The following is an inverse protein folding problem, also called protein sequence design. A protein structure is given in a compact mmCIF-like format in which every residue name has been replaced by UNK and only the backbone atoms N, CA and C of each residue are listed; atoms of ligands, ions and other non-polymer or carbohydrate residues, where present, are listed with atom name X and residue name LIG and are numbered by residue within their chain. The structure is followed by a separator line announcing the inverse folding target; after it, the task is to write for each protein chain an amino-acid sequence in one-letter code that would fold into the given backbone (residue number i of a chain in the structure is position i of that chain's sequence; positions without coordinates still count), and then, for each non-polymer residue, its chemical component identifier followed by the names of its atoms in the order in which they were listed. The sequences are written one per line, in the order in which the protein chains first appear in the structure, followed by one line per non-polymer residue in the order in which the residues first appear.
data_IF_902677222291
#
_entry.id   IF_902677222291
#
_cell.length_a   1.000
_cell.length_b   1.000
_cell.length_c   1.000
_cell.angle_alpha   90.00
_cell.angle_beta   90.00
_cell.angle_gamma   90.00
#
_symmetry.space_group_name_H-M   'P 1'
#
loop_
_entity.id
_entity.type
_entity.pdbx_description
1 polymer ?
#
# COMPACT_ATOMS: atom_id res chain seq x y z
N UNK A 1 5.52 -11.36 -16.00
CA UNK A 1 5.07 -11.34 -14.33
C UNK A 1 4.62 -9.96 -13.77
N UNK A 2 3.75 -9.89 -13.41
CA UNK A 2 3.48 -8.24 -12.59
C UNK A 2 4.32 -8.09 -11.28
N UNK A 3 4.82 -7.37 -10.80
CA UNK A 3 5.62 -7.55 -9.75
C UNK A 3 4.86 -5.95 -8.77
N UNK A 4 4.24 -6.57 -7.76
CA UNK A 4 3.64 -5.81 -6.69
C UNK A 4 4.45 -5.51 -5.78
N UNK A 5 4.06 -4.36 -4.74
CA UNK A 5 3.89 -4.00 -3.33
C UNK A 5 2.71 -3.84 -3.00
N UNK A 6 2.62 -3.98 -1.57
CA UNK A 6 1.13 -3.31 -0.45
C UNK A 6 1.69 -2.82 0.09
N UNK A 7 1.16 -1.70 0.74
CA UNK A 7 1.20 -0.60 1.68
C UNK A 7 0.19 -0.40 2.63
N UNK A 8 0.55 -0.70 3.79
CA UNK A 8 -0.51 -0.71 5.02
C UNK A 8 0.09 0.22 6.11
N UNK A 9 -1.59 0.46 7.21
CA UNK A 9 -1.24 1.02 7.80
C UNK A 9 -0.47 0.32 9.39
N UNK A 10 0.91 1.22 9.80
CA UNK A 10 1.54 0.35 10.38
C UNK A 10 1.05 0.17 12.31
N UNK A 11 -0.11 1.25 12.24
CA UNK A 11 -0.71 1.20 13.41
C UNK A 11 -1.82 0.17 13.38
N UNK A 12 -2.54 -0.01 12.46
CA UNK A 12 -3.54 -1.34 12.43
C UNK A 12 -2.91 -2.57 12.27
N UNK A 13 -1.65 -2.82 11.58
CA UNK A 13 -0.67 -3.56 11.61
C UNK A 13 -0.20 -4.25 12.98
N UNK A 14 0.39 -2.93 13.35
CA UNK A 14 1.04 -3.32 14.73
C UNK A 14 -0.01 -3.60 15.66
N UNK A 15 -1.30 -3.17 15.63
CA UNK A 15 -2.50 -3.71 16.77
C UNK A 15 -3.06 -4.92 16.82
N UNK A 16 -3.81 -5.12 16.14
CA UNK A 16 -4.52 -6.41 15.76
C UNK A 16 -4.76 -7.24 14.18
N UNK A 17 -3.87 -6.33 13.16
CA UNK A 17 -4.21 -6.43 12.04
C UNK A 17 -2.66 -7.52 11.79
N UNK A 18 -2.69 -9.06 10.94
CA UNK A 18 -2.05 -9.93 10.77
C UNK A 18 -1.61 -9.70 9.08
N UNK A 19 -2.40 -8.74 8.49
CA UNK A 19 -1.92 -8.77 7.30
C UNK A 19 -2.93 -9.83 6.28
N UNK A 20 -3.32 -10.86 6.91
CA UNK A 20 -3.89 -12.09 6.50
C UNK A 20 -5.29 -11.94 5.56
N UNK A 21 -5.96 -10.85 5.65
CA UNK A 21 -7.08 -10.56 4.49
C UNK A 21 -6.54 -9.88 3.19
N UNK A 22 -5.46 -9.29 3.21
CA UNK A 22 -4.75 -8.88 2.17
C UNK A 22 -3.95 -9.78 1.68
N UNK A 23 -3.03 -11.06 2.39
CA UNK A 23 -2.77 -11.74 1.78
C UNK A 23 -3.99 -12.73 0.77
N UNK A 24 -4.77 -12.84 1.63
CA UNK A 24 -5.77 -13.77 1.18
C UNK A 24 -6.46 -13.45 -0.22
N UNK A 25 -6.68 -12.31 -0.02
CA UNK A 25 -7.32 -11.75 -1.73
C UNK A 25 -6.27 -11.66 -2.34
N UNK A 26 -5.04 -11.76 -2.51
CA UNK A 26 -4.12 -11.34 -3.55
C UNK A 26 -3.52 -12.94 -3.83
N UNK A 27 -3.63 -14.61 -2.86
CA UNK A 27 -3.33 -15.38 -3.42
C UNK A 27 -4.95 -16.10 -4.13
N UNK A 28 -6.10 -15.70 -3.34
CA UNK A 28 -7.33 -15.89 -4.43
C UNK A 28 -7.96 -15.03 -5.56
N UNK A 29 -6.95 -14.12 -5.50
CA UNK A 29 -7.60 -12.98 -7.13
C UNK A 29 -8.94 -12.49 -6.46
N UNK A 30 -8.99 -11.72 -5.41
CA UNK A 30 -10.17 -11.15 -5.05
C UNK A 30 -9.70 -9.45 -4.75
N UNK A 31 -10.87 -8.96 -4.20
CA UNK A 31 -10.90 -7.35 -4.34
C UNK A 31 -9.93 -6.76 -5.51
N UNK A 32 -8.85 -6.15 -5.11
CA UNK A 32 -8.13 -5.19 -6.35
C UNK A 32 -7.24 -6.46 -6.85
N UNK A 33 -6.93 -7.47 -6.62
CA UNK A 33 -6.20 -8.55 -7.19
C UNK A 33 -6.64 -9.38 -8.12
N UNK A 34 -8.00 -9.37 -7.95
CA UNK A 34 -9.08 -10.20 -9.40
C UNK A 34 -8.45 -9.08 -10.81
N UNK A 35 -7.97 -8.01 -10.95
CA UNK A 35 -7.16 -7.69 -12.66
C UNK A 35 -6.05 -9.06 -12.48
N UNK A 36 -5.20 -9.35 -11.79
CA UNK A 36 -4.51 -10.64 -12.15
C UNK A 36 -5.01 -11.86 -12.34
N UNK A 37 -6.17 -12.02 -12.59
CA UNK A 37 -6.79 -13.63 -12.77
C UNK A 37 -5.43 -14.26 -13.78
N UNK A 38 -5.71 -14.11 -14.42
CA UNK A 38 -4.71 -14.67 -15.59
C UNK A 38 -3.47 -14.74 -15.48
N UNK A 39 -3.16 -13.95 -14.44
CA UNK A 39 -1.47 -13.12 -14.46
C UNK A 39 -0.59 -13.96 -13.31
N UNK A 40 0.98 -14.38 -13.38
CA UNK A 40 1.72 -14.77 -12.50
C UNK A 40 1.83 -12.95 -11.86
N UNK A 41 1.83 -13.06 -10.83
CA UNK A 41 2.47 -11.97 -9.77
C UNK A 41 3.44 -12.41 -8.65
N UNK A 42 4.27 -11.67 -8.54
CA UNK A 42 5.24 -11.63 -7.65
C UNK A 42 5.41 -10.44 -6.46
N UNK A 43 5.24 -10.86 -4.89
CA UNK A 43 5.33 -9.49 -4.11
C UNK A 43 6.62 -9.66 -3.88
N UNK A 44 7.05 -7.85 -4.28
CA UNK A 44 8.44 -7.26 -3.71
C UNK A 44 8.35 -6.84 -2.65
N UNK A 45 7.53 -6.44 -2.00
CA UNK A 45 7.37 -5.89 -0.21
C UNK A 45 6.20 -5.94 -0.37
N UNK A 46 5.59 -5.66 1.39
CA UNK A 46 4.55 -5.58 1.91
C UNK A 46 5.28 -4.90 3.17
N UNK A 47 4.94 -3.36 3.45
CA UNK A 47 5.60 -2.35 4.18
C UNK A 47 4.23 -1.32 4.48
N UNK A 48 4.96 -1.10 5.63
CA UNK A 48 3.82 -0.18 6.71
C UNK A 48 4.41 1.35 6.90
N UNK A 49 3.27 2.05 6.78
CA UNK A 49 3.74 3.56 7.38
C UNK A 49 3.69 3.35 8.94
N UNK A 50 4.96 3.81 9.22
CA UNK A 50 4.70 3.86 11.02
C UNK A 50 4.91 5.91 11.02
N UNK A 51 4.50 6.24 10.14
CA UNK A 51 4.50 7.85 10.50
C UNK A 51 3.22 8.33 11.40
N UNK A 52 2.64 7.71 11.78
CA UNK A 52 1.28 8.37 12.36
C UNK A 52 1.59 9.98 13.34
N UNK A 53 0.96 10.85 12.77
CA UNK A 53 1.38 11.76 13.30
C UNK A 53 2.53 13.27 13.20
N UNK A 54 3.32 12.45 12.04
CA UNK A 54 4.74 12.75 11.97
C UNK A 54 4.49 13.52 10.05
N UNK A 55 5.38 14.11 9.86
CA UNK A 55 5.37 14.81 8.60
C UNK A 55 6.69 13.82 7.82
N UNK A 56 6.09 13.13 6.73
CA UNK A 56 7.17 12.46 5.27
C UNK A 56 8.33 12.99 5.74
N UNK A 57 8.67 14.70 5.52
CA UNK A 57 9.73 15.03 5.16
C UNK A 57 10.54 15.17 7.04
N UNK A 58 9.50 14.79 7.92
CA UNK A 58 10.67 14.66 9.03
C UNK A 58 11.13 13.33 9.57
N UNK A 59 10.23 12.20 8.92
CA UNK A 59 10.53 10.71 9.22
C UNK A 59 11.42 9.98 8.84
N UNK A 60 12.45 10.07 8.74
CA UNK A 60 14.06 9.41 7.95
C UNK A 60 13.65 7.75 7.74
N UNK A 61 12.74 7.00 8.46
CA UNK A 61 12.57 5.64 8.20
C UNK A 61 11.73 5.78 7.16
N UNK A 62 10.48 6.26 6.77
CA UNK A 62 9.61 6.32 5.98
C UNK A 62 10.16 6.98 4.71
N UNK A 63 11.36 7.74 4.59
CA UNK A 63 11.86 8.47 3.55
C UNK A 63 12.87 7.08 2.45
N UNK A 64 13.29 6.28 3.59
CA UNK A 64 14.35 5.28 2.99
C UNK A 64 13.33 4.12 2.41
N UNK A 65 12.41 3.84 3.32
CA UNK A 65 11.06 3.36 2.56
C UNK A 65 10.60 3.93 1.13
N UNK A 66 10.25 4.88 0.99
CA UNK A 66 10.28 5.13 0.00
C UNK A 66 11.41 5.18 -1.55
N UNK A 67 12.49 5.39 -0.98
CA UNK A 67 13.59 4.83 -1.58
C UNK A 67 13.46 3.87 -1.62
N UNK A 68 13.18 2.98 -1.25
CA UNK A 68 13.33 1.52 -1.51
C UNK A 68 12.67 0.78 -2.48
N UNK A 69 11.32 1.54 -2.59
CA UNK A 69 10.25 1.12 -3.12
C UNK A 69 10.66 1.61 -4.37
N UNK A 70 11.04 2.90 -4.97
CA UNK A 70 11.57 3.80 -5.84
C UNK A 70 12.22 2.60 -6.78
N UNK A 71 13.78 2.14 -5.57
CA UNK A 71 14.28 1.30 -6.09
C UNK A 71 13.91 -0.12 -6.72
N UNK A 72 13.39 -1.20 -6.10
CA UNK A 72 12.16 -2.01 -6.79
C UNK A 72 11.32 -2.00 -8.00
N UNK A 73 11.12 -0.56 -8.08
CA UNK A 73 10.31 -0.26 -9.16
C UNK A 73 8.95 -1.35 -9.49
N UNK A 74 8.39 -1.23 -8.51
CA UNK A 74 7.13 -2.68 -9.07
C UNK A 74 6.20 -1.62 -9.93
N UNK A 75 5.56 -2.81 -10.45
CA UNK A 75 4.32 -2.05 -11.19
C UNK A 75 3.04 -0.90 -11.21
N UNK A 76 2.81 -2.04 -9.50
CA UNK A 76 1.63 -1.28 -9.11
C UNK A 76 1.95 -1.41 -7.65
N UNK A 77 1.48 -0.59 -6.33
CA UNK A 77 1.24 -0.75 -5.15
C UNK A 77 0.15 -0.75 -4.86
N UNK A 78 -0.45 -1.77 -3.81
CA UNK A 78 -2.05 -2.01 -3.37
C UNK A 78 -1.84 -1.24 -2.19
N UNK A 79 -2.72 -0.37 -1.94
CA UNK A 79 -2.94 0.71 -0.87
C UNK A 79 -4.27 -0.12 0.37
N UNK A 80 -3.70 -0.51 1.31
CA UNK A 80 -4.78 -1.45 2.32
C UNK A 80 -5.74 -0.58 2.78
N UNK A 81 -7.07 -0.90 2.95
CA UNK A 81 -7.77 0.20 3.59
C UNK A 81 -7.74 0.80 4.93
N UNK A 82 -7.04 -0.13 5.51
CA UNK A 82 -6.79 0.48 7.06
C UNK A 82 -5.86 2.22 6.63
N UNK A 83 -5.25 2.66 5.83
CA UNK A 83 -5.19 3.40 5.68
C UNK A 83 -6.04 4.56 4.93
N UNK A 84 -6.93 4.77 5.15
CA UNK A 84 -8.63 5.20 5.38
C UNK A 84 -8.69 5.87 7.10
N UNK A 85 -8.89 6.77 7.42
CA UNK A 85 -9.42 7.05 8.62
C UNK A 85 -10.62 6.88 8.58
N UNK A 86 -11.41 6.21 9.58
CA UNK A 86 -12.56 5.78 9.90
C UNK A 86 -13.95 7.09 10.10
N UNK A 87 -13.30 8.09 10.86
CA UNK A 87 -14.05 9.29 11.50
C UNK A 87 -14.33 10.14 9.84
N UNK A 88 -13.16 10.51 9.17
CA UNK A 88 -13.67 11.55 8.00
C UNK A 88 -13.81 11.16 7.15
N UNK A 89 -12.90 9.75 6.57
CA UNK A 89 -13.40 8.70 5.55
C UNK A 89 -12.05 9.48 4.63
N UNK A 90 -10.95 10.09 4.84
CA UNK A 90 -10.09 10.32 4.05
C UNK A 90 -8.97 10.10 3.97
N UNK A 91 -7.78 9.65 3.48
CA UNK A 91 -6.74 8.94 3.54
C UNK A 91 -5.86 9.37 4.76
N UNK A 92 -4.90 8.86 5.25
CA UNK A 92 -4.12 9.10 5.46
C UNK A 92 -3.02 10.24 4.97
N UNK A 93 -2.83 11.68 5.60
CA UNK A 93 -2.10 12.66 4.53
C UNK A 93 -0.51 12.26 4.32
N UNK A 94 -0.07 11.51 5.28
CA UNK A 94 1.31 11.00 5.60
C UNK A 94 1.04 9.89 3.84
N UNK A 95 0.58 9.21 4.24
CA UNK A 95 0.52 7.90 3.08
C UNK A 95 0.18 8.74 1.83
N UNK A 96 -0.93 9.72 1.60
CA UNK A 96 -1.09 10.39 0.58
C UNK A 96 -0.07 10.90 -0.48
N UNK A 97 0.85 11.42 0.80
CA UNK A 97 2.60 12.08 0.16
C UNK A 97 3.19 10.79 -0.47
N UNK A 98 3.17 9.86 -0.04
CA UNK A 98 4.14 8.67 -0.66
C UNK A 98 3.21 8.13 -1.66
N UNK A 99 2.11 8.36 -1.83
CA UNK A 99 1.29 8.02 -2.64
C UNK A 99 1.48 8.76 -3.81
N UNK A 100 1.17 10.05 -3.33
CA UNK A 100 1.64 10.69 -4.62
C UNK A 100 3.02 10.86 -5.58
N UNK A 101 4.35 10.41 -4.95
CA UNK A 101 5.88 10.59 -5.20
C UNK A 101 5.88 8.90 -5.95
N UNK A 102 5.26 7.64 -5.42
CA UNK A 102 4.82 6.53 -6.38
C UNK A 102 4.21 6.71 -7.28
N UNK A 103 3.07 7.71 -7.99
CA UNK A 103 2.52 7.84 -9.20
C UNK A 103 3.08 8.72 -9.67
N UNK A 104 4.09 10.20 -9.35
CA UNK A 104 4.85 10.67 -10.09
C UNK A 104 6.54 9.97 -10.81
N UNK A 105 6.52 8.85 -10.14
CA UNK A 105 7.81 7.83 -10.79
C UNK A 105 7.16 6.93 -11.71
N UNK A 106 6.02 6.87 -12.11
CA UNK A 106 5.52 6.20 -12.55
C UNK A 106 4.78 4.73 -12.19
N UNK A 107 4.79 4.41 -11.05
CA UNK A 107 4.37 3.44 -10.42
C UNK A 107 2.60 3.77 -9.99
N UNK A 108 1.95 2.71 -10.67
CA UNK A 108 0.60 2.69 -10.52
C UNK A 108 -0.13 2.36 -9.56
N UNK A 109 -1.05 2.81 -8.51
CA UNK A 109 -1.41 3.64 -6.87
C UNK A 109 -2.87 2.60 -7.53
N UNK A 110 -3.23 1.27 -6.57
CA UNK A 110 -4.62 0.78 -6.71
C UNK A 110 -5.29 0.61 -5.27
N UNK A 111 -6.00 1.39 -4.82
CA UNK A 111 -6.95 1.54 -3.63
C UNK A 111 -7.37 0.65 -3.16
N UNK A 112 -7.13 -0.15 -2.29
CA UNK A 112 -7.48 -1.06 -1.75
C UNK A 112 -6.71 -2.48 -1.76
N UNK A 113 -6.99 -3.08 -1.23
CA UNK A 113 -6.28 -4.37 -1.29
C UNK A 113 -7.14 -5.62 -1.19
N UNK A 114 -7.85 -6.45 -0.14
CA UNK A 114 -9.10 -7.47 0.15
C UNK A 114 -10.44 -6.38 -0.40
N UNK A 115 -10.76 -5.03 0.12
CA UNK A 115 -11.74 -4.52 -0.61
C UNK A 115 -11.17 -3.69 -1.58
N UNK A 116 -12.07 -3.30 -2.49
CA UNK A 116 -11.71 -1.94 -3.63
C UNK A 116 -12.69 -0.70 -2.65
N UNK A 117 -11.73 0.07 -2.83
CA UNK A 117 -12.30 1.93 -2.60
C UNK A 117 -12.24 2.23 -3.82
N UNK A 118 -13.03 3.40 -3.52
CA UNK A 118 -13.76 4.46 -4.77
C UNK A 118 -12.54 5.37 -4.88
N UNK A 119 -12.30 5.96 -5.53
CA UNK A 119 -11.38 7.32 -5.84
C UNK A 119 -12.06 8.39 -5.11
#
# INVERSE_FOLDING_TARGET
MKRIAILVCGKAVGNACTGSSCMKAMNCRKGTFARYESEEIELQAFFQCSGCGDDLEHNSGLQEKVERILKIDPDSVHVGVCTIEKDTKKRCAVIGKMLKIFKEHGIEVLNGTHLMLAH
#
